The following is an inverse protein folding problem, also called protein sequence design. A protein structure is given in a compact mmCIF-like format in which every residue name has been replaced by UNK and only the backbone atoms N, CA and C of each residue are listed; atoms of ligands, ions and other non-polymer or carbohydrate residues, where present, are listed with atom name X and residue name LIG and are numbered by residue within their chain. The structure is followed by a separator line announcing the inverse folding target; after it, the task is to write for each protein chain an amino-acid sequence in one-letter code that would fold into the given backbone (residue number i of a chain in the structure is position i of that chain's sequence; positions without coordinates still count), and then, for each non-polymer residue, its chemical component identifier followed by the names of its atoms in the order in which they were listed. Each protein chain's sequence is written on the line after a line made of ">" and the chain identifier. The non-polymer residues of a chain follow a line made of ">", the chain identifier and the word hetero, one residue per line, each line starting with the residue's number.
data_IF_289381998055
#
_entry.id   IF_289381998055
#
_cell.length_a   1.000
_cell.length_b   1.000
_cell.length_c   1.000
_cell.angle_alpha   90.00
_cell.angle_beta   90.00
_cell.angle_gamma   90.00
#
_symmetry.space_group_name_H-M   'P 1'
#
loop_
_entity.id
_entity.type
_entity.pdbx_description
1 polymer ?
#
# COMPACT_ATOMS: atom_id res chain seq x y z
N UNK A 1 -9.62 -14.06 -11.96
CA UNK A 1 -10.88 -12.71 -11.75
C UNK A 1 -11.12 -12.20 -13.16
N UNK A 2 -10.55 -11.93 -14.08
CA UNK A 2 -10.78 -11.93 -15.26
C UNK A 2 -11.64 -12.61 -15.95
N UNK A 3 -11.80 -13.78 -16.27
CA UNK A 3 -12.42 -14.62 -17.34
C UNK A 3 -13.48 -14.69 -16.22
N UNK A 4 -13.92 -14.42 -15.33
CA UNK A 4 -15.12 -14.50 -14.26
C UNK A 4 -15.70 -13.42 -14.34
N UNK A 5 -15.20 -12.50 -14.33
CA UNK A 5 -15.91 -10.94 -14.20
C UNK A 5 -16.09 -10.31 -15.31
N UNK A 6 -15.21 -10.89 -16.93
CA UNK A 6 -14.87 -9.78 -17.98
C UNK A 6 -14.71 -8.74 -17.61
N UNK A 7 -13.81 -8.09 -16.78
CA UNK A 7 -12.97 -7.03 -16.24
C UNK A 7 -11.39 -7.46 -16.10
N UNK A 8 -10.66 -6.00 -16.62
CA UNK A 8 -9.16 -6.08 -16.26
C UNK A 8 -8.82 -6.14 -15.11
N UNK A 9 -7.58 -6.86 -14.65
CA UNK A 9 -6.78 -7.02 -13.36
C UNK A 9 -5.99 -7.37 -13.54
N UNK A 10 -4.91 -5.74 -13.41
CA UNK A 10 -3.75 -5.14 -13.54
C UNK A 10 -2.79 -5.76 -12.51
N UNK A 11 -1.78 -6.47 -12.68
CA UNK A 11 -1.24 -7.06 -11.22
C UNK A 11 -0.03 -5.89 -10.91
N UNK A 12 0.44 -5.15 -10.08
CA UNK A 12 1.06 -3.66 -10.01
C UNK A 12 1.61 -4.47 -8.77
N UNK A 13 3.36 -4.97 -8.57
CA UNK A 13 4.10 -5.22 -7.37
C UNK A 13 4.64 -3.97 -7.21
N UNK A 14 4.35 -3.62 -5.63
CA UNK A 14 4.86 -2.66 -4.83
C UNK A 14 5.10 -2.30 -3.45
N UNK A 15 6.13 -1.59 -3.15
CA UNK A 15 6.27 -1.73 -1.78
C UNK A 15 5.31 -0.21 -0.78
N UNK A 16 4.36 -0.24 -0.44
CA UNK A 16 3.81 0.72 0.10
C UNK A 16 4.46 1.80 0.85
N UNK A 17 5.11 1.09 1.63
CA UNK A 17 5.90 1.22 3.14
C UNK A 17 7.03 2.62 2.66
N UNK A 18 7.12 2.68 1.55
CA UNK A 18 8.10 3.50 1.36
C UNK A 18 7.94 4.86 0.18
N UNK A 19 8.30 5.80 0.40
CA UNK A 19 8.20 7.20 -0.50
C UNK A 19 8.49 6.37 -2.40
N UNK A 20 9.59 6.22 -2.25
CA UNK A 20 10.35 5.11 -3.40
C UNK A 20 8.84 4.63 -4.19
N UNK A 21 8.54 3.82 -3.11
CA UNK A 21 7.36 2.84 -4.12
C UNK A 21 6.12 3.49 -4.21
N UNK A 22 5.91 4.36 -3.67
CA UNK A 22 4.60 5.01 -3.75
C UNK A 22 4.85 5.65 -5.06
N UNK A 23 6.07 6.44 -5.18
CA UNK A 23 5.99 7.21 -6.54
C UNK A 23 6.29 6.18 -7.87
N UNK A 24 7.02 5.42 -7.74
CA UNK A 24 6.87 4.41 -8.06
C UNK A 24 5.68 3.30 -8.96
N UNK A 25 4.38 2.89 -7.76
CA UNK A 25 3.54 2.61 -8.12
C UNK A 25 2.60 3.72 -9.13
N UNK A 26 2.42 5.10 -8.32
CA UNK A 26 2.05 6.20 -9.26
C UNK A 26 2.51 6.28 -10.90
N UNK A 27 3.55 5.88 -11.08
CA UNK A 27 4.38 5.83 -12.54
C UNK A 27 3.86 4.17 -13.20
N UNK A 28 3.56 3.70 -12.47
CA UNK A 28 3.33 2.23 -13.09
C UNK A 28 2.00 2.90 -13.68
N UNK A 29 1.02 3.46 -12.62
CA UNK A 29 -0.82 3.67 -13.27
C UNK A 29 -0.78 4.52 -14.27
N UNK A 30 -0.31 5.88 -14.07
CA UNK A 30 -0.36 6.53 -14.84
C UNK A 30 0.26 6.18 -16.41
N UNK A 31 1.01 5.35 -16.70
CA UNK A 31 1.39 4.52 -17.56
C UNK A 31 0.48 3.76 -18.37
N UNK A 32 -0.78 3.01 -17.79
CA UNK A 32 -1.79 2.13 -18.35
C UNK A 32 -3.19 2.93 -17.87
N UNK A 33 -3.15 3.53 -16.89
CA UNK A 33 -4.89 3.78 -16.79
C UNK A 33 -4.75 5.61 -16.84
N UNK A 34 -5.68 6.52 -17.29
CA UNK A 34 -5.90 7.73 -17.65
C UNK A 34 -6.06 8.61 -15.73
N UNK A 35 -6.84 7.67 -15.29
CA UNK A 35 -6.90 8.15 -13.95
C UNK A 35 -7.50 7.13 -12.60
N UNK A 36 -7.50 7.48 -11.54
CA UNK A 36 -8.38 6.53 -10.76
C UNK A 36 -9.74 6.91 -10.09
N UNK A 37 -10.79 6.13 -10.20
CA UNK A 37 -11.93 6.13 -10.17
C UNK A 37 -12.21 6.29 -8.33
N UNK A 38 -11.87 5.34 -7.77
CA UNK A 38 -11.68 4.21 -6.38
C UNK A 38 -9.97 4.00 -5.97
N UNK A 39 -10.10 4.70 -4.74
CA UNK A 39 -8.68 4.30 -3.61
C UNK A 39 -8.86 3.51 -2.90
N UNK A 40 -8.58 2.43 -3.04
CA UNK A 40 -9.11 1.40 -1.41
C UNK A 40 -7.66 1.06 -0.60
N UNK A 41 -7.14 2.20 0.22
CA UNK A 41 -6.05 1.82 1.12
C UNK A 41 -6.58 -0.02 1.90
N UNK A 42 -6.10 -0.51 1.30
CA UNK A 42 -6.12 -1.87 2.07
C UNK A 42 -4.88 -2.46 2.80
N UNK A 43 -3.51 -1.86 1.98
CA UNK A 43 -2.22 -2.20 2.73
C UNK A 43 -2.26 -1.78 4.13
N UNK A 44 -1.88 -2.90 5.04
CA UNK A 44 -1.29 -3.32 6.41
C UNK A 44 -0.59 -4.12 7.28
N UNK A 45 0.29 -3.21 8.05
CA UNK A 45 0.83 -4.18 9.02
C UNK A 45 0.18 -4.66 10.55
N UNK A 46 0.17 -5.70 11.04
CA UNK A 46 -0.17 -5.79 11.98
C UNK A 46 1.20 -6.21 13.22
N UNK A 47 1.10 -5.36 14.20
CA UNK A 47 2.72 -6.08 14.95
C UNK A 47 1.64 -6.41 16.54
N UNK A 48 2.39 -6.81 17.38
CA UNK A 48 1.87 -7.05 18.61
C UNK A 48 2.91 -7.76 19.45
N UNK A 49 2.98 -6.93 20.47
CA UNK A 49 4.23 -6.80 21.67
C UNK A 49 3.67 -6.68 23.08
N UNK A 50 4.23 -6.69 24.00
CA UNK A 50 3.37 -6.32 25.45
C UNK A 50 3.56 -5.15 25.57
N UNK A 51 2.93 -3.75 26.21
CA UNK A 51 2.93 -2.40 25.98
C UNK A 51 4.38 -1.63 26.54
N UNK A 52 4.67 -2.52 27.91
CA UNK A 52 5.86 -2.15 28.45
C UNK A 52 7.58 -2.34 27.95
N UNK A 53 7.07 -3.41 26.56
CA UNK A 53 8.84 -3.45 26.07
C UNK A 53 7.61 -3.76 24.56
N UNK A 54 7.35 -2.41 23.90
CA UNK A 54 6.86 -2.31 23.04
C UNK A 54 8.12 -1.84 22.16
N UNK A 55 8.40 -2.18 20.73
CA UNK A 55 9.63 -1.69 19.97
C UNK A 55 9.11 -0.57 19.19
N UNK A 56 10.36 0.33 19.05
CA UNK A 56 10.41 0.92 17.72
C UNK A 56 10.11 0.52 16.24
N UNK A 57 10.54 -0.24 15.86
CA UNK A 57 10.50 -1.04 15.01
C UNK A 57 9.37 -1.48 14.32
N UNK A 58 8.59 -2.18 15.59
CA UNK A 58 7.04 -3.00 15.35
C UNK A 58 6.31 -1.36 14.95
N UNK A 59 6.45 0.07 15.92
CA UNK A 59 5.31 0.97 15.95
C UNK A 59 5.73 1.49 14.25
N UNK A 60 6.99 1.61 13.97
CA UNK A 60 7.50 2.43 12.40
C UNK A 60 6.66 2.03 11.83
N UNK A 61 6.91 0.02 11.15
CA UNK A 61 6.19 -0.62 10.95
C UNK A 61 4.51 -0.73 10.35
N UNK A 62 4.04 -0.51 11.61
CA UNK A 62 2.56 -0.21 11.80
C UNK A 62 2.33 1.20 11.30
N UNK A 63 2.71 2.53 11.63
CA UNK A 63 2.57 3.48 11.38
C UNK A 63 3.51 4.12 9.93
N UNK A 64 4.24 3.68 9.43
CA UNK A 64 5.04 4.28 8.31
C UNK A 64 3.97 3.60 7.02
N UNK A 65 3.52 2.28 7.03
CA UNK A 65 2.30 1.40 6.36
C UNK A 65 0.79 1.91 6.73
N UNK A 66 0.41 1.98 7.82
CA UNK A 66 -0.87 2.19 7.78
C UNK A 66 -1.59 3.33 7.97
N UNK A 67 -0.43 4.34 7.80
CA UNK A 67 -1.23 5.66 8.43
C UNK A 67 -0.66 6.91 7.70
N UNK A 68 0.92 6.28 7.41
CA UNK A 68 1.55 7.75 6.78
C UNK A 68 1.61 7.51 5.53
N UNK A 69 1.95 6.36 4.49
CA UNK A 69 1.91 5.91 2.89
C UNK A 69 0.25 6.56 2.55
N UNK A 70 -0.21 6.69 3.30
CA UNK A 70 -2.02 7.48 2.76
C UNK A 70 -1.55 8.84 2.49
N UNK A 71 -0.73 9.67 3.08
CA UNK A 71 -0.43 10.80 2.78
C UNK A 71 0.91 11.24 1.97
N UNK A 72 1.86 10.55 2.20
CA UNK A 72 3.19 10.82 2.00
C UNK A 72 3.90 9.71 1.22
#
# INVERSE_FOLDING_TARGET
>A
MSEKYEHECIPIPCDLSTKEGVEDFVNQIVNKENGIDFLINNAGAAWGEPFESFSEGGWDKVMDLNVKSLFF
#
